data_IF_356928486177
#
_entry.id   IF_356928486177
#
_cell.length_a   1.000
_cell.length_b   1.000
_cell.length_c   1.000
_cell.angle_alpha   90.00
_cell.angle_beta   90.00
_cell.angle_gamma   90.00
#
_symmetry.space_group_name_H-M   'P 1'
#
loop_
_entity.id
_entity.type
_entity.pdbx_description
1 polymer ?
#
# COMPACT_ATOMS: atom_id res chain seq x y z
N UNK A 1 -69.84 3.10 36.41
CA UNK A 1 -68.55 4.23 36.86
C UNK A 1 -67.78 3.14 35.99
N UNK A 2 -67.23 3.45 34.89
CA UNK A 2 -66.32 2.41 34.20
C UNK A 2 -64.75 3.17 33.89
N UNK A 3 -63.49 3.01 34.73
CA UNK A 3 -62.67 3.46 34.84
C UNK A 3 -61.68 3.11 33.89
N UNK A 4 -61.47 4.28 32.60
CA UNK A 4 -59.91 4.07 31.77
C UNK A 4 -58.97 3.98 32.27
N UNK A 5 -58.29 2.88 31.99
CA UNK A 5 -56.70 2.96 32.88
C UNK A 5 -55.62 3.37 31.19
N UNK A 6 -55.26 4.12 31.28
CA UNK A 6 -54.19 5.18 30.28
C UNK A 6 -52.77 4.23 30.05
N UNK A 7 -53.10 3.44 29.14
CA UNK A 7 -51.59 2.84 29.33
C UNK A 7 -50.60 3.45 28.21
N UNK A 8 -49.71 3.74 28.58
CA UNK A 8 -48.33 4.90 28.07
C UNK A 8 -48.02 4.05 27.56
N UNK A 9 -47.67 3.69 25.84
CA UNK A 9 -46.88 3.38 25.44
C UNK A 9 -45.47 3.87 25.32
N UNK A 10 -44.47 3.35 26.02
CA UNK A 10 -43.33 4.05 25.82
C UNK A 10 -42.82 3.50 24.77
N UNK A 11 -42.29 4.66 22.99
CA UNK A 11 -41.47 4.10 22.74
C UNK A 11 -40.06 4.24 22.66
N UNK A 12 -39.45 3.25 23.14
CA UNK A 12 -38.15 2.99 23.50
C UNK A 12 -37.34 3.08 21.53
N UNK A 13 -36.89 4.38 21.37
CA UNK A 13 -35.63 4.41 20.09
C UNK A 13 -34.58 4.01 20.00
N UNK A 14 -34.74 2.61 19.56
CA UNK A 14 -33.42 2.23 19.08
C UNK A 14 -32.44 2.47 18.17
N UNK A 15 -31.63 3.75 18.93
CA UNK A 15 -31.15 4.58 18.12
C UNK A 15 -29.30 3.62 17.52
N UNK A 16 -29.92 2.40 16.46
CA UNK A 16 -28.84 1.62 16.19
C UNK A 16 -27.30 2.56 15.09
N UNK A 17 -26.42 2.95 16.46
CA UNK A 17 -25.28 3.56 15.18
C UNK A 17 -24.86 2.51 14.58
N UNK A 18 -24.90 2.92 13.09
CA UNK A 18 -23.96 2.08 12.20
C UNK A 18 -22.65 2.58 12.42
N UNK A 19 -22.01 1.67 12.12
CA UNK A 19 -20.24 1.90 12.05
C UNK A 19 -20.28 2.02 10.73
N UNK A 20 -20.50 3.35 10.12
CA UNK A 20 -20.00 2.99 8.87
C UNK A 20 -18.21 2.80 8.47
N UNK A 21 -18.24 1.85 8.31
CA UNK A 21 -16.97 1.41 7.71
C UNK A 21 -16.30 2.48 6.22
N UNK A 22 -15.16 3.63 7.04
CA UNK A 22 -15.14 4.41 6.16
C UNK A 22 -13.76 3.69 5.12
N UNK A 23 -14.27 3.55 3.88
CA UNK A 23 -13.11 3.12 2.63
C UNK A 23 -11.97 4.25 2.94
N UNK A 24 -10.83 3.72 3.04
CA UNK A 24 -9.75 4.07 3.11
C UNK A 24 -9.33 5.01 1.55
N UNK A 25 -8.54 6.55 1.94
CA UNK A 25 -8.96 7.70 1.10
C UNK A 25 -6.88 7.35 0.63
N UNK A 26 -7.25 7.32 -0.75
CA UNK A 26 -6.08 7.13 -1.30
C UNK A 26 -5.79 8.38 -1.99
N UNK A 27 -6.14 9.79 -1.47
CA UNK A 27 -6.25 11.24 -2.40
C UNK A 27 -4.80 11.60 -2.18
N UNK A 28 -4.08 11.20 -1.09
CA UNK A 28 -2.73 11.63 -0.64
C UNK A 28 -1.64 11.10 -1.56
N UNK A 29 -1.66 9.53 -2.02
CA UNK A 29 -0.98 8.67 -2.79
C UNK A 29 -0.70 9.67 -3.96
N UNK A 30 0.67 8.98 -4.30
CA UNK A 30 1.01 9.69 -5.52
C UNK A 30 2.00 9.05 -6.67
N UNK A 31 1.73 9.15 -8.17
CA UNK A 31 2.19 7.86 -9.16
C UNK A 31 3.62 8.31 -8.69
N UNK A 32 4.88 7.65 -9.09
CA UNK A 32 6.07 7.72 -9.22
C UNK A 32 6.15 8.85 -10.10
N UNK A 33 7.58 9.80 -10.40
CA UNK A 33 7.67 10.12 -11.57
C UNK A 33 7.96 9.30 -13.16
N UNK A 34 6.85 10.22 -14.17
CA UNK A 34 6.81 9.57 -15.23
C UNK A 34 5.88 8.73 -15.73
N UNK A 35 5.22 8.30 -14.51
CA UNK A 35 4.09 7.31 -14.20
C UNK A 35 2.79 7.93 -14.27
N UNK A 36 1.42 8.10 -15.11
CA UNK A 36 0.41 8.39 -15.57
C UNK A 36 -0.31 7.43 -14.38
N UNK A 37 -0.34 6.15 -14.21
CA UNK A 37 -0.93 5.18 -13.04
C UNK A 37 -0.12 4.57 -12.77
N UNK A 38 -0.16 4.18 -11.64
CA UNK A 38 0.43 3.18 -10.32
C UNK A 38 -0.20 2.36 -9.99
N UNK A 39 0.23 1.17 -9.09
CA UNK A 39 -0.77 0.55 -8.42
C UNK A 39 0.17 0.34 -7.12
N UNK A 40 -0.74 0.83 -5.94
CA UNK A 40 0.36 1.66 -4.54
C UNK A 40 -0.34 0.38 -3.67
N UNK A 41 0.71 0.18 -2.96
CA UNK A 41 -0.21 -1.60 -2.01
C UNK A 41 0.67 -1.02 -0.60
N UNK A 42 -0.26 -1.09 0.32
CA UNK A 42 0.39 -1.52 1.66
C UNK A 42 0.43 -2.54 2.00
N UNK A 43 1.52 -3.39 2.38
CA UNK A 43 2.04 -4.50 2.88
C UNK A 43 2.57 -4.63 3.78
N UNK A 44 2.23 -6.32 4.35
CA UNK A 44 2.78 -6.59 5.85
C UNK A 44 3.39 -7.96 5.54
N UNK A 45 4.57 -7.99 6.00
CA UNK A 45 5.54 -9.42 5.49
C UNK A 45 5.11 -10.75 6.34
N UNK A 46 4.29 -10.90 6.69
CA UNK A 46 3.91 -11.53 7.99
C UNK A 46 2.34 -11.43 7.32
N UNK A 47 1.38 -11.13 6.59
CA UNK A 47 0.20 -11.05 6.54
C UNK A 47 0.06 -11.65 5.39
N UNK A 48 -1.03 -13.24 5.79
CA UNK A 48 -1.46 -14.11 4.55
C UNK A 48 -1.63 -13.76 3.38
N UNK A 49 -2.43 -12.76 3.67
CA UNK A 49 -3.47 -12.24 2.21
C UNK A 49 -2.11 -11.16 1.46
N UNK A 50 -1.36 -11.21 1.75
CA UNK A 50 -0.38 -10.33 1.39
C UNK A 50 0.63 -11.32 0.49
N UNK A 51 0.76 -12.07 1.09
CA UNK A 51 1.56 -13.34 0.76
C UNK A 51 0.93 -13.71 -0.53
N UNK A 52 -0.59 -13.83 -0.69
CA UNK A 52 -1.27 -14.64 -1.95
C UNK A 52 -1.70 -13.46 -3.04
N UNK A 53 -1.58 -12.23 -2.65
CA UNK A 53 -1.57 -10.99 -3.44
C UNK A 53 -0.48 -10.48 -3.92
N UNK A 54 0.52 -10.83 -4.00
CA UNK A 54 2.26 -10.04 -4.14
C UNK A 54 2.55 -10.58 -5.76
N UNK A 55 2.30 -11.85 -5.86
CA UNK A 55 2.66 -12.32 -7.46
C UNK A 55 1.72 -12.05 -8.32
N UNK A 56 0.43 -11.57 -7.58
CA UNK A 56 -0.84 -10.87 -8.81
C UNK A 56 -0.57 -10.10 -9.13
N UNK A 57 -0.18 -8.64 -7.97
CA UNK A 57 0.46 -7.67 -8.14
C UNK A 57 1.41 -7.13 -9.37
N UNK A 58 2.42 -8.27 -9.82
CA UNK A 58 3.45 -7.89 -10.06
C UNK A 58 3.28 -8.65 -11.54
N UNK A 59 2.58 -9.47 -11.49
CA UNK A 59 1.67 -9.96 -13.03
C UNK A 59 0.88 -9.12 -13.97
N UNK A 60 -0.10 -8.53 -12.97
CA UNK A 60 -0.96 -7.80 -13.59
C UNK A 60 -0.12 -6.52 -13.82
N UNK A 61 0.35 -5.88 -12.56
CA UNK A 61 1.21 -4.49 -13.01
C UNK A 61 1.67 -4.60 -14.74
N UNK A 62 3.19 -5.35 -14.12
CA UNK A 62 3.72 -5.81 -15.83
C UNK A 62 2.79 -6.05 -16.84
N UNK A 63 2.28 -6.51 -17.06
CA UNK A 63 1.18 -6.79 -18.34
C UNK A 63 0.27 -5.54 -18.34
N UNK A 64 0.16 -4.04 -17.84
CA UNK A 64 -0.12 -3.13 -17.85
C UNK A 64 0.64 -1.92 -18.49
N UNK A 65 2.03 -2.28 -18.01
CA UNK A 65 3.26 -1.67 -17.71
C UNK A 65 3.09 -0.23 -16.74
N UNK A 66 2.32 -0.62 -15.67
CA UNK A 66 2.44 0.10 -14.67
C UNK A 66 3.27 0.31 -13.74
N UNK A 67 3.92 0.81 -12.72
CA UNK A 67 4.73 0.28 -11.54
C UNK A 67 3.86 0.01 -10.34
N UNK A 68 4.41 -0.89 -9.23
CA UNK A 68 3.87 -1.04 -8.10
C UNK A 68 5.19 -0.32 -7.40
N UNK A 69 4.27 0.53 -6.13
CA UNK A 69 5.09 1.30 -5.09
C UNK A 69 4.38 0.39 -4.10
N UNK A 70 5.27 -0.63 -3.28
CA UNK A 70 5.11 -0.60 -2.07
C UNK A 70 5.53 0.05 -0.55
N UNK A 71 4.36 0.25 -0.17
CA UNK A 71 4.71 0.68 1.24
C UNK A 71 4.30 -0.30 2.52
N UNK A 72 5.58 -0.59 3.51
CA UNK A 72 5.44 -1.16 4.66
C UNK A 72 4.70 -0.68 5.64
N UNK A 73 3.89 -1.51 5.76
CA UNK A 73 2.62 -1.31 6.94
C UNK A 73 2.64 -2.34 8.06
N UNK A 74 3.86 -3.00 8.64
CA UNK A 74 3.80 -3.86 9.90
C UNK A 74 2.67 -3.48 10.98
N UNK A 75 1.75 -5.08 10.67
CA UNK A 75 0.64 -4.88 12.34
C UNK A 75 1.14 -5.34 13.54
N UNK A 76 0.52 -4.42 14.57
CA UNK A 76 0.69 -4.76 15.70
C UNK A 76 1.18 -6.61 16.31
N UNK A 77 -0.11 -7.08 15.70
CA UNK A 77 -0.15 -8.17 15.98
C UNK A 77 0.74 -9.66 15.37
N UNK A 78 1.49 -8.43 14.47
CA UNK A 78 2.44 -9.39 13.60
C UNK A 78 4.21 -9.24 14.16
N UNK A 79 4.22 -10.15 15.00
CA UNK A 79 5.89 -9.72 16.04
C UNK A 79 7.22 -9.54 15.06
N UNK A 80 7.16 -10.24 13.84
CA UNK A 80 8.48 -9.85 13.01
C UNK A 80 8.08 -9.23 11.45
N UNK A 81 7.04 -8.72 11.80
CA UNK A 81 6.74 -8.17 10.49
C UNK A 81 7.94 -6.85 9.99
N UNK A 82 7.58 -6.07 11.22
CA UNK A 82 8.75 -5.05 11.42
C UNK A 82 10.20 -5.32 10.96
N UNK A 83 10.61 -6.09 11.48
CA UNK A 83 12.22 -6.47 11.65
C UNK A 83 12.45 -6.85 10.16
N UNK A 84 11.43 -7.71 9.42
CA UNK A 84 11.31 -8.37 7.82
C UNK A 84 11.52 -7.22 6.58
N UNK A 85 10.52 -6.17 7.34
CA UNK A 85 10.07 -4.65 6.58
C UNK A 85 11.72 -4.24 6.42
N UNK A 86 12.64 -3.73 7.68
CA UNK A 86 13.79 -3.25 8.00
C UNK A 86 14.79 -4.16 6.77
N UNK A 87 14.63 -5.60 6.57
CA UNK A 87 15.61 -6.16 5.82
C UNK A 87 15.41 -5.99 3.99
N UNK A 88 13.58 -6.35 4.09
CA UNK A 88 13.57 -5.62 2.59
C UNK A 88 13.87 -4.21 2.27
N UNK A 89 13.82 -3.43 3.01
CA UNK A 89 14.35 -1.76 3.19
C UNK A 89 15.67 -2.08 2.48
N UNK A 90 17.05 -2.86 3.36
CA UNK A 90 18.05 -2.85 3.44
C UNK A 90 18.54 -3.74 2.01
N UNK A 91 17.70 -4.49 1.65
CA UNK A 91 17.58 -4.78 -0.14
C UNK A 91 17.74 -3.74 -0.71
N UNK A 92 16.32 -3.02 -0.60
CA UNK A 92 16.28 -1.91 -1.29
C UNK A 92 17.15 -0.71 -1.57
N UNK A 93 18.03 -0.68 -0.75
CA UNK A 93 19.15 -0.09 -0.94
C UNK A 93 20.46 -0.36 -1.82
N UNK A 94 19.93 -2.30 -2.43
CA UNK A 94 21.33 -2.61 -3.12
C UNK A 94 20.60 -2.39 -4.21
N UNK A 95 19.30 -3.31 -4.76
CA UNK A 95 18.98 -1.93 -6.20
C UNK A 95 17.20 -2.62 -5.75
N UNK A 96 16.34 -2.11 -6.39
CA UNK A 96 14.52 -1.95 -6.19
C UNK A 96 14.41 -3.66 -6.60
N UNK A 97 15.13 -3.90 -7.49
CA UNK A 97 14.38 -5.26 -7.92
C UNK A 97 15.01 -6.73 -6.68
N UNK A 98 16.19 -6.38 -5.68
CA UNK A 98 16.30 -7.11 -4.98
C UNK A 98 15.60 -7.19 -3.66
N UNK A 99 15.19 -5.94 -3.60
CA UNK A 99 14.03 -5.37 -2.32
C UNK A 99 12.83 -6.77 -2.86
N UNK A 100 12.68 -6.38 -3.84
CA UNK A 100 11.60 -6.90 -4.70
C UNK A 100 11.55 -8.53 -4.56
N UNK A 101 12.34 -8.92 -4.73
CA UNK A 101 12.80 -10.10 -5.17
C UNK A 101 13.35 -11.16 -3.12
N UNK A 102 13.48 -10.58 -2.07
CA UNK A 102 13.47 -10.55 -0.87
C UNK A 102 12.07 -10.81 -0.18
N UNK A 103 11.20 -9.49 -0.58
CA UNK A 103 9.84 -9.63 -0.20
C UNK A 103 9.23 -11.15 -0.87
N UNK A 104 9.20 -11.27 -2.12
CA UNK A 104 8.56 -12.44 -2.62
C UNK A 104 9.31 -14.26 -2.26
N UNK A 105 10.55 -14.10 -2.05
CA UNK A 105 11.33 -14.95 -0.94
C UNK A 105 10.55 -15.12 0.70
N UNK A 106 10.45 -14.23 1.38
CA UNK A 106 9.53 -14.31 2.42
C UNK A 106 8.46 -14.72 2.55
N UNK A 107 7.55 -13.43 1.66
CA UNK A 107 5.80 -14.53 1.43
C UNK A 107 5.84 -15.83 0.64
N UNK A 108 6.63 -16.23 0.28
CA UNK A 108 6.68 -17.91 -0.29
C UNK A 108 7.41 -19.03 0.71
N UNK A 109 7.90 -18.08 1.39
CA UNK A 109 8.35 -18.79 2.95
C UNK A 109 7.62 -18.64 4.18
N UNK A 110 6.57 -17.55 4.31
CA UNK A 110 5.76 -17.46 5.19
C UNK A 110 5.30 -18.59 6.09
N UNK A 111 4.45 -19.21 5.70
CA UNK A 111 4.31 -20.45 6.63
C UNK A 111 5.48 -21.02 7.49
N UNK A 112 6.77 -21.07 7.01
CA UNK A 112 7.94 -21.60 7.72
C UNK A 112 8.50 -20.69 8.47
N UNK A 113 8.34 -19.42 8.66
CA UNK A 113 8.71 -18.32 9.42
C UNK A 113 8.29 -18.06 10.69
N UNK A 114 9.17 -17.82 11.38
CA UNK A 114 8.07 -17.39 12.74
C UNK A 114 9.47 -16.34 13.28
N UNK A 115 9.39 -15.47 14.30
CA UNK A 115 10.48 -14.81 15.30
C UNK A 115 11.72 -15.28 15.38
N UNK A 116 11.72 -16.33 16.14
CA UNK A 116 12.88 -17.32 16.42
C UNK A 116 13.91 -17.58 14.77
N UNK A 117 13.11 -17.72 14.38
CA UNK A 117 14.38 -17.91 12.52
C UNK A 117 13.87 -17.07 11.89
N UNK A 118 13.47 -16.00 11.67
CA UNK A 118 13.65 -15.22 10.82
C UNK A 118 14.91 -14.73 10.47
N UNK A 119 16.00 -14.43 11.32
CA UNK A 119 16.90 -14.03 11.09
C UNK A 119 17.79 -15.24 9.99
N UNK A 120 17.62 -16.32 10.34
CA UNK A 120 18.45 -17.54 9.36
C UNK A 120 17.28 -17.86 8.14
N UNK A 121 16.02 -17.31 8.01
CA UNK A 121 15.58 -17.00 6.21
C UNK A 121 16.26 -15.78 6.10
N UNK A 122 16.46 -14.58 5.71
CA UNK A 122 17.38 -13.47 6.00
C UNK A 122 18.80 -13.72 5.83
N UNK A 123 19.55 -14.71 6.61
CA UNK A 123 20.90 -15.03 6.01
C UNK A 123 20.89 -15.75 4.60
N UNK A 124 20.01 -16.17 4.58
CA UNK A 124 20.06 -17.90 3.45
C UNK A 124 19.70 -16.84 2.42
N UNK A 125 18.70 -15.49 1.92
CA UNK A 125 18.50 -15.16 1.22
C UNK A 125 19.60 -14.17 1.05
N UNK A 126 20.38 -13.56 1.51
CA UNK A 126 21.39 -13.01 1.39
C UNK A 126 22.67 -13.54 1.17
N UNK A 127 23.39 -14.67 1.12
CA UNK A 127 23.70 -15.64 0.77
C UNK A 127 24.08 -16.15 -0.13
N UNK A 128 22.82 -16.99 -0.84
CA UNK A 128 22.31 -16.89 -2.21
C UNK A 128 22.12 -15.53 -3.53
N UNK A 129 22.22 -14.54 -3.03
CA UNK A 129 22.20 -13.42 -3.52
C UNK A 129 23.78 -12.46 -4.08
N UNK A 130 24.72 -13.36 -2.62
CA UNK A 130 25.53 -13.01 -2.64
C UNK A 130 25.87 -11.28 -1.90
N UNK A 131 24.87 -10.85 -1.37
CA UNK A 131 24.89 -9.84 -0.07
C UNK A 131 25.38 -9.75 0.87
N UNK A 132 26.45 -9.39 1.57
CA UNK A 132 27.24 -9.36 2.95
C UNK A 132 26.21 -8.38 4.19
N UNK A 133 25.44 -9.44 4.73
CA UNK A 133 24.75 -8.32 5.70
C UNK A 133 25.90 -8.05 6.90
N UNK A 134 25.72 -6.52 7.12
CA UNK A 134 26.53 -6.05 8.22
C UNK A 134 25.42 -6.39 9.53
N UNK A 135 27.02 -6.11 10.96
CA UNK A 135 26.74 -6.56 12.29
C UNK A 135 25.11 -5.65 12.50
N UNK A 136 24.76 -4.93 12.19
CA UNK A 136 23.95 -3.69 12.01
C UNK A 136 23.18 -3.20 10.93
N UNK A 137 21.99 -3.83 10.23
CA UNK A 137 21.81 -3.28 8.96
C UNK A 137 20.94 -1.88 9.21
N UNK A 138 20.59 -1.19 10.53
CA UNK A 138 19.92 -0.07 10.50
C UNK A 138 20.37 0.01 11.71
N UNK A 139 21.47 0.75 11.97
CA UNK A 139 22.62 1.33 12.88
C UNK A 139 21.62 2.59 13.75
N UNK A 140 21.42 3.30 12.45
CA UNK A 140 20.85 4.75 12.79
C UNK A 140 19.73 5.07 12.83
N UNK A 141 18.76 3.63 12.46
CA UNK A 141 17.05 4.13 12.59
C UNK A 141 16.56 4.63 10.92
N UNK A 142 17.22 5.12 10.27
CA UNK A 142 17.01 4.89 8.89
C UNK A 142 15.99 4.56 8.13
N UNK A 143 16.20 3.52 7.93
CA UNK A 143 15.32 2.56 6.79
C UNK A 143 13.89 2.54 7.85
N UNK A 144 13.82 2.03 9.27
CA UNK A 144 12.86 1.56 10.34
C UNK A 144 12.05 3.36 10.33
N UNK A 145 12.78 4.45 10.05
CA UNK A 145 11.64 5.61 9.89
C UNK A 145 11.27 5.88 8.47
N UNK A 146 12.13 4.81 7.42
CA UNK A 146 11.02 4.96 6.34
C UNK A 146 9.60 4.37 6.19
N UNK A 147 9.85 2.83 7.16
CA UNK A 147 8.90 1.75 7.54
C UNK A 147 7.48 3.23 8.19
N UNK A 148 8.19 3.89 9.38
CA UNK A 148 7.37 4.75 10.27
C UNK A 148 6.62 5.60 9.73
N UNK A 149 7.08 6.20 8.25
CA UNK A 149 6.46 7.41 7.31
C UNK A 149 5.26 6.45 6.73
N UNK A 150 5.79 5.47 6.09
CA UNK A 150 4.91 4.54 5.26
C UNK A 150 3.55 4.24 6.36
N UNK A 151 3.57 3.78 7.55
CA UNK A 151 2.35 3.51 8.75
C UNK A 151 1.74 4.79 8.90
N UNK A 152 2.54 6.10 8.72
CA UNK A 152 2.05 7.16 9.18
C UNK A 152 0.84 7.42 7.98
N UNK A 153 1.24 7.37 6.50
CA UNK A 153 0.83 7.45 5.85
C UNK A 153 -0.57 7.07 5.36
N UNK A 154 -0.55 5.62 5.49
CA UNK A 154 -1.45 4.79 5.23
C UNK A 154 -2.69 5.15 6.80
N UNK A 155 -1.92 5.11 7.86
CA UNK A 155 -2.69 5.48 9.45
C UNK A 155 -3.87 6.69 8.77
N UNK A 156 -3.42 7.90 8.22
CA UNK A 156 -3.40 9.21 7.56
C UNK A 156 -4.82 9.07 6.80
N UNK A 157 -4.90 7.28 5.80
CA UNK A 157 -5.60 7.45 4.76
C UNK A 157 -6.76 6.13 5.31
N UNK A 158 -6.14 5.92 6.42
CA UNK A 158 -7.56 5.46 7.18
C UNK A 158 -7.06 4.00 7.57
N UNK A 159 -6.08 2.80 6.69
CA UNK A 159 -5.81 1.71 6.80
C UNK A 159 -6.61 0.80 7.85
N UNK A 160 -7.09 0.08 7.64
CA UNK A 160 -7.73 -0.90 8.64
C UNK A 160 -7.18 -2.49 8.61
N UNK A 161 -6.52 -2.64 7.29
CA UNK A 161 -6.30 -4.14 6.98
C UNK A 161 -4.71 -4.12 6.25
N UNK A 162 -4.39 -4.96 6.00
CA UNK A 162 -3.28 -5.37 4.71
C UNK A 162 -3.23 -6.72 4.50
N UNK A 163 -3.34 -6.90 2.75
CA UNK A 163 -2.85 -5.60 1.50
C UNK A 163 -4.16 -4.70 1.82
N UNK A 164 -3.94 -3.57 1.55
CA UNK A 164 -4.76 -2.29 0.75
C UNK A 164 -4.22 -1.63 -0.06
N UNK A 165 -4.83 -1.86 -1.20
CA UNK A 165 -3.96 -1.77 -2.76
C UNK A 165 -4.78 -0.46 -3.44
N UNK A 166 -4.60 0.49 -4.21
CA UNK A 166 -4.71 1.29 -4.43
C UNK A 166 -4.59 1.44 -6.07
N UNK A 167 -5.55 1.88 -7.09
CA UNK A 167 -4.86 2.56 -8.27
C UNK A 167 -4.68 3.45 -8.52
N UNK A 168 -3.71 4.28 -8.59
CA UNK A 168 -3.78 5.68 -8.80
C UNK A 168 -3.41 6.19 -9.57
N UNK A 169 -3.77 7.61 -10.04
CA UNK A 169 -3.61 8.62 -11.48
C UNK A 169 -2.99 9.44 -10.74
N UNK A 170 -1.80 9.80 -12.15
CA UNK A 170 -1.20 10.91 -12.24
C UNK A 170 -2.32 12.77 -11.81
N UNK A 171 -2.22 13.20 -10.89
CA UNK A 171 -2.74 14.58 -10.93
C UNK A 171 -2.05 15.61 -9.82
N UNK A 172 -1.61 14.99 -8.67
CA UNK A 172 -1.41 15.19 -7.38
C UNK A 172 -2.45 15.91 -6.28
N UNK A 173 -2.03 15.79 -5.13
CA UNK A 173 -3.67 15.81 -3.97
C UNK A 173 -4.56 16.64 -4.51
N UNK A 174 -5.16 16.54 -4.63
CA UNK A 174 -6.07 15.18 -4.13
C UNK A 174 -6.04 14.21 -5.73
N UNK A 175 -5.60 13.47 -5.48
CA UNK A 175 -4.94 12.26 -6.51
C UNK A 175 -6.29 11.57 -7.24
N UNK A 176 -6.82 11.13 -8.38
CA UNK A 176 -7.15 10.31 -8.33
C UNK A 176 -6.89 8.74 -8.07
N UNK A 177 -7.88 8.01 -7.47
CA UNK A 177 -7.70 6.72 -7.11
C UNK A 177 -8.92 5.79 -7.29
N UNK A 178 -8.86 4.79 -7.10
CA UNK A 178 -9.65 3.30 -7.11
C UNK A 178 -8.89 2.02 -5.76
N UNK A 179 -9.54 2.23 -4.93
CA UNK A 179 -9.46 1.20 -3.75
C UNK A 179 -9.91 -0.32 -4.42
N UNK A 180 -8.97 -0.97 -4.56
CA UNK A 180 -9.21 -2.41 -4.22
C UNK A 180 -9.73 -3.10 -3.31
N UNK A 181 -11.45 -3.93 -3.67
CA UNK A 181 -11.99 -4.21 -2.55
C UNK A 181 -11.80 -5.84 -2.86
N UNK A 182 -11.05 -6.69 -1.89
CA UNK A 182 -10.08 -7.71 -1.96
C UNK A 182 -11.72 -8.90 -2.09
N UNK A 183 -11.72 -9.53 -2.69
CA UNK A 183 -12.51 -10.90 -2.79
C UNK A 183 -11.70 -11.81 -1.99
N UNK A 184 -12.57 -13.36 -2.12
CA UNK A 184 -11.64 -14.44 -1.91
C UNK A 184 -11.25 -15.22 -3.10
N UNK A 185 -12.00 -14.85 -4.51
CA UNK A 185 -11.56 -15.43 -5.54
C UNK A 185 -10.14 -14.31 -6.27
N UNK A 186 -9.11 -15.51 -6.15
CA UNK A 186 -7.85 -14.82 -6.55
C UNK A 186 -7.76 -14.52 -8.49
N UNK A 187 -9.24 -14.75 -8.82
CA UNK A 187 -9.04 -14.74 -10.22
C UNK A 187 -9.90 -13.65 -10.77
N UNK A 188 -11.04 -13.41 -9.99
CA UNK A 188 -12.22 -12.19 -9.87
C UNK A 188 -10.84 -10.67 -9.27
N UNK A 189 -10.27 -11.07 -8.45
CA UNK A 189 -9.16 -9.82 -7.70
C UNK A 189 -8.11 -9.59 -9.19
N UNK A 190 -7.99 -10.38 -9.46
CA UNK A 190 -7.07 -9.86 -10.88
C UNK A 190 -8.04 -9.33 -11.76
N UNK A 191 -8.60 -9.91 -11.91
CA UNK A 191 -9.38 -9.02 -13.28
C UNK A 191 -9.98 -7.54 -12.94
N UNK A 192 -10.31 -7.57 -11.35
CA UNK A 192 -10.84 -6.38 -10.94
C UNK A 192 -9.48 -5.07 -10.87
N UNK A 193 -8.31 -5.72 -10.73
CA UNK A 193 -7.12 -4.78 -10.27
C UNK A 193 -6.56 -4.64 -11.86
N UNK A 194 -6.99 -5.01 -12.88
CA UNK A 194 -6.20 -4.85 -14.76
C UNK A 194 -7.86 -3.75 -14.48
N UNK A 195 -8.88 -4.00 -14.73
CA UNK A 195 -9.61 -3.38 -14.74
C UNK A 195 -9.74 -2.06 -14.22
N UNK A 196 -9.53 -1.85 -13.09
CA UNK A 196 -8.96 -0.57 -13.09
C UNK A 196 -8.03 0.18 -12.97
N UNK A 197 -6.87 -0.90 -13.20
CA UNK A 197 -5.99 -0.13 -14.12
C UNK A 197 -6.67 0.77 -15.50
N UNK A 198 -6.76 0.05 -16.20
CA UNK A 198 -7.54 0.38 -17.23
C UNK A 198 -8.25 2.10 -17.09
N UNK A 199 -9.04 1.70 -16.54
CA UNK A 199 -10.08 2.77 -16.25
C UNK A 199 -9.24 4.09 -15.43
N UNK A 200 -8.13 3.73 -14.69
CA UNK A 200 -7.67 4.74 -14.70
C UNK A 200 -7.14 5.81 -15.45
N UNK A 201 -6.33 4.48 -16.55
CA UNK A 201 -5.72 5.17 -17.50
C UNK A 201 -6.54 5.94 -18.93
N UNK A 202 -7.92 5.41 -18.67
CA UNK A 202 -8.70 6.08 -19.62
C UNK A 202 -8.75 7.31 -19.14
N UNK A 203 -9.02 7.51 -17.86
CA UNK A 203 -9.87 8.60 -16.65
C UNK A 203 -8.43 9.94 -17.00
N UNK A 204 -7.02 9.57 -16.99
CA UNK A 204 -5.86 10.04 -16.84
C UNK A 204 -5.78 10.85 -17.92
N UNK A 205 -5.85 9.95 -19.09
CA UNK A 205 -5.25 10.08 -19.95
C UNK A 205 -6.57 11.32 -21.27
N UNK A 206 -7.69 11.45 -20.19
CA UNK A 206 -8.99 11.74 -20.77
C UNK A 206 -8.65 13.81 -20.02
N UNK A 207 -7.76 13.58 -19.19
CA UNK A 207 -7.40 15.05 -18.64
C UNK A 207 -6.18 15.37 -19.14
N UNK A 208 -6.32 16.93 -20.18
CA UNK A 208 -5.59 17.26 -20.67
C UNK A 208 -4.19 17.64 -19.97
N UNK A 209 -3.28 17.90 -20.50
CA UNK A 209 -1.92 18.00 -19.99
C UNK A 209 -1.96 19.76 -19.60
N UNK A 210 -1.94 19.86 -18.59
CA UNK A 210 -1.44 21.55 -18.31
C UNK A 210 -0.63 21.91 -19.28
N UNK A 211 -1.28 23.30 -20.40
CA UNK A 211 -0.58 23.71 -20.48
C UNK A 211 0.99 24.41 -20.20
N UNK A 212 2.23 24.13 -20.85
CA UNK A 212 3.51 24.31 -20.39
C UNK A 212 3.00 26.16 -19.98
N UNK A 213 3.53 26.73 -18.63
CA UNK A 213 3.81 27.90 -17.83
C UNK A 213 4.86 28.14 -19.20
N UNK A 214 4.79 29.58 -19.63
CA UNK A 214 5.59 30.28 -20.14
C UNK A 214 6.60 30.63 -19.40
N UNK A 215 7.43 30.68 -19.00
CA UNK A 215 8.93 31.16 -18.07
C UNK A 215 8.89 32.96 -18.73
N UNK A 216 8.18 33.65 -17.83
CA UNK A 216 8.97 35.25 -18.55
C UNK A 216 10.29 35.49 -18.10
N UNK A 217 10.93 35.35 -19.44
CA UNK A 217 11.98 35.86 -19.12
C UNK A 217 12.28 37.32 -19.02
N UNK A 218 12.45 37.77 -17.14
CA UNK A 218 12.60 39.10 -18.04
C UNK A 218 14.32 39.50 -17.77
N UNK A 219 14.63 40.05 -19.57
CA UNK A 219 15.12 40.71 -19.78
C UNK A 219 15.90 41.28 -18.72
N UNK A 220 16.95 41.66 -18.20
CA UNK A 220 17.98 42.62 -17.28
C UNK A 220 18.01 43.92 -17.99
N UNK A 221 17.49 44.52 -18.81
CA UNK A 221 18.50 45.97 -19.02
C UNK A 221 19.39 46.14 -18.66
N UNK A 222 20.83 46.52 -19.04
CA UNK A 222 21.86 46.79 -18.37
C UNK A 222 22.31 48.41 -18.78
N UNK A 223 22.26 49.68 -17.72
CA UNK A 223 22.65 50.62 -18.14
C UNK A 223 24.05 50.89 -17.49
#
# INVERSE_FOLDING_TARGET
MIRFRNVAFSLVATLTLAAACSAADGSMLKTPPGAKVAVEVFEDLECPDCARWYPVLFEVANAHKVPVVLHDFPLPMHPWSLDAAVYARFFDTKSQKLGEDFRGYIYKNQPSINKGNLQQWIQKFADENKVPLPFAVDPEGKLKALIMADRDLGSRAGLQHTPTIFVVGHGGPPSPYTEINEVQDMEQNKAMLGQAIEDMEKKVGSVAAPKPTKTRTHKKKAS
#
